data_IF_141695739636
#
_entry.id   IF_141695739636
#
_cell.length_a   1.000
_cell.length_b   1.000
_cell.length_c   1.000
_cell.angle_alpha   90.00
_cell.angle_beta   90.00
_cell.angle_gamma   90.00
#
_symmetry.space_group_name_H-M   'P 1'
#
loop_
_entity.id
_entity.type
_entity.pdbx_description
1 polymer ?
#
# COMPACT_ATOMS: atom_id res chain seq x y z
N UNK A 1 -13.17 -1.15 -15.25
CA UNK A 1 -11.89 -2.22 -15.08
C UNK A 1 -10.48 -1.06 -14.49
N UNK A 2 -10.61 0.21 -14.29
CA UNK A 2 -9.88 0.76 -13.92
C UNK A 2 -8.95 0.94 -12.61
N UNK A 3 -9.85 0.36 -11.13
CA UNK A 3 -9.91 1.19 -9.97
C UNK A 3 -8.76 0.53 -9.43
N UNK A 4 -8.52 -0.85 -9.69
CA UNK A 4 -7.40 -1.73 -9.12
C UNK A 4 -5.86 -0.92 -9.64
N UNK A 5 -5.49 -0.72 -11.01
CA UNK A 5 -4.41 0.14 -11.21
C UNK A 5 -4.02 1.00 -10.32
N UNK A 6 -4.71 1.89 -9.65
CA UNK A 6 -4.52 3.35 -9.24
C UNK A 6 -4.35 2.79 -7.58
N UNK A 7 -4.93 1.86 -6.87
CA UNK A 7 -4.74 1.63 -5.64
C UNK A 7 -3.46 0.97 -5.60
N UNK A 8 -3.24 0.45 -6.39
CA UNK A 8 -1.82 -0.44 -6.10
C UNK A 8 -0.54 0.46 -6.23
N UNK A 9 -0.75 1.30 -7.08
CA UNK A 9 0.58 2.72 -7.41
C UNK A 9 0.72 3.69 -5.89
N UNK A 10 -0.57 4.01 -5.49
CA UNK A 10 -0.45 4.88 -4.12
C UNK A 10 0.46 4.03 -2.88
N UNK A 11 -0.60 2.75 -3.04
CA UNK A 11 0.38 1.78 -2.35
C UNK A 11 2.06 1.78 -2.32
N UNK A 12 2.08 1.61 -3.31
CA UNK A 12 3.62 1.38 -4.15
C UNK A 12 4.56 2.67 -3.72
N UNK A 13 3.57 3.65 -4.26
CA UNK A 13 4.57 5.20 -3.51
C UNK A 13 4.74 5.31 -2.32
N UNK A 14 3.57 5.52 -1.10
CA UNK A 14 3.58 5.06 0.04
C UNK A 14 4.71 4.16 0.85
N UNK A 15 4.59 2.94 0.20
CA UNK A 15 5.72 1.60 0.41
C UNK A 15 7.46 2.36 0.40
N UNK A 16 7.40 2.93 -0.56
CA UNK A 16 8.60 3.86 -1.65
C UNK A 16 9.11 4.82 -0.74
N UNK A 17 8.47 5.39 -0.06
CA UNK A 17 8.23 6.80 0.72
C UNK A 17 8.80 6.79 2.17
N UNK A 18 7.56 5.45 2.69
CA UNK A 18 8.23 4.70 4.29
C UNK A 18 9.74 3.67 4.27
N UNK A 19 9.99 3.66 3.12
CA UNK A 19 11.31 2.86 3.00
C UNK A 19 12.52 3.91 3.19
N UNK A 20 12.36 4.58 2.43
CA UNK A 20 13.03 5.87 2.57
C UNK A 20 13.20 6.41 3.34
N UNK A 21 12.50 6.58 4.40
CA UNK A 21 12.75 7.14 5.67
C UNK A 21 13.19 6.58 6.35
N UNK A 22 13.51 5.37 6.39
CA UNK A 22 13.75 4.28 7.00
C UNK A 22 15.21 4.61 7.11
N UNK A 23 15.48 4.06 5.74
CA UNK A 23 16.93 4.46 5.17
C UNK A 23 17.61 5.94 5.96
N UNK A 24 16.85 6.72 5.32
CA UNK A 24 17.30 8.13 6.16
C UNK A 24 18.01 8.25 8.06
N UNK A 25 16.79 7.36 8.50
CA UNK A 25 17.02 7.32 9.80
C UNK A 25 17.81 6.56 10.47
N UNK A 26 18.33 5.26 9.73
CA UNK A 26 19.37 4.41 9.84
C UNK A 26 20.54 5.46 9.63
N UNK A 27 20.63 6.10 8.39
CA UNK A 27 22.29 6.80 8.13
C UNK A 27 22.11 7.91 9.51
N UNK A 28 21.08 8.62 9.75
CA UNK A 28 21.47 9.68 10.76
C UNK A 28 21.55 8.57 12.03
N UNK A 29 21.35 7.85 12.00
CA UNK A 29 22.23 6.83 13.64
C UNK A 29 23.24 6.67 13.54
N UNK A 30 23.64 5.76 12.25
CA UNK A 30 25.05 6.04 11.97
C UNK A 30 25.95 7.13 12.08
N UNK A 31 25.30 8.13 11.34
CA UNK A 31 25.93 9.70 11.78
C UNK A 31 26.02 10.59 13.46
N UNK A 32 25.42 9.83 13.77
CA UNK A 32 25.81 10.12 15.82
C UNK A 32 26.77 9.36 16.26
N UNK A 33 26.38 8.34 15.96
CA UNK A 33 27.62 7.01 16.39
C UNK A 33 28.97 7.55 15.70
N UNK A 34 28.89 8.23 14.38
CA UNK A 34 30.03 8.49 13.68
C UNK A 34 31.11 9.38 14.76
N UNK A 35 29.81 10.67 14.82
CA UNK A 35 30.30 11.87 15.24
C UNK A 35 30.77 11.56 17.41
N UNK A 36 30.08 11.22 17.73
CA UNK A 36 30.32 10.91 19.09
C UNK A 36 31.72 9.71 18.98
N UNK A 37 31.76 9.19 18.24
CA UNK A 37 33.03 8.39 18.61
C UNK A 37 33.81 8.89 18.00
N UNK A 38 34.42 9.92 16.87
CA UNK A 38 35.31 10.75 16.38
C UNK A 38 35.31 11.71 17.68
N UNK A 39 34.62 12.41 17.80
CA UNK A 39 34.58 14.44 18.38
C UNK A 39 34.45 13.87 20.13
N UNK A 40 33.46 12.96 21.10
CA UNK A 40 33.90 12.78 22.60
C UNK A 40 34.45 11.49 22.78
N UNK A 41 34.99 10.75 21.95
CA UNK A 41 35.69 9.70 22.64
C UNK A 41 37.26 9.79 21.95
N UNK A 42 37.49 10.38 20.81
CA UNK A 42 38.64 10.76 20.54
C UNK A 42 39.83 9.08 19.65
N UNK A 43 38.85 8.18 19.52
CA UNK A 43 39.26 6.89 18.98
C UNK A 43 39.85 6.94 17.61
N UNK A 44 41.22 7.70 18.24
CA UNK A 44 41.89 6.64 16.21
C UNK A 44 41.83 5.00 16.48
N UNK A 45 40.75 4.89 16.08
CA UNK A 45 40.77 3.42 15.33
C UNK A 45 40.24 3.37 13.98
N UNK A 46 40.68 2.19 13.00
CA UNK A 46 40.42 2.00 11.95
C UNK A 46 38.41 1.95 11.87
N UNK A 47 37.96 1.22 12.82
CA UNK A 47 36.48 1.53 12.57
C UNK A 47 36.10 2.97 12.47
N UNK A 48 36.57 3.78 12.93
CA UNK A 48 35.95 5.33 12.46
C UNK A 48 35.82 5.33 10.90
N UNK A 49 37.04 5.00 10.25
CA UNK A 49 37.17 4.79 8.79
C UNK A 49 35.96 3.74 8.05
N UNK A 50 35.74 2.56 9.01
CA UNK A 50 34.61 1.83 8.45
C UNK A 50 33.83 2.31 8.45
N UNK A 51 33.30 3.17 9.46
CA UNK A 51 32.08 3.31 9.40
C UNK A 51 31.55 4.59 8.53
N UNK A 52 33.03 5.36 8.52
CA UNK A 52 32.41 6.70 7.55
C UNK A 52 32.65 6.40 6.34
N UNK A 53 32.78 4.84 5.42
CA UNK A 53 32.68 4.52 4.51
C UNK A 53 31.52 3.80 3.88
N UNK A 54 30.72 3.86 5.31
CA UNK A 54 29.61 3.23 5.02
C UNK A 54 28.61 4.15 5.09
N UNK A 55 28.58 5.42 5.67
CA UNK A 55 27.69 6.58 5.61
C UNK A 55 27.80 6.97 3.87
N UNK A 56 29.29 7.50 3.83
CA UNK A 56 29.32 7.51 2.05
C UNK A 56 28.93 6.46 0.86
N UNK A 57 28.84 5.16 1.50
CA UNK A 57 28.28 4.29 0.58
C UNK A 57 26.67 4.61 0.77
N UNK A 58 26.42 4.41 2.03
CA UNK A 58 24.63 4.36 2.35
C UNK A 58 24.11 6.16 1.43
N UNK A 59 24.55 6.94 1.74
CA UNK A 59 24.38 7.99 0.79
C UNK A 59 24.36 8.32 -0.26
N UNK A 60 25.39 7.45 -0.87
CA UNK A 60 25.60 7.19 -2.33
C UNK A 60 24.55 6.55 -3.24
N UNK A 61 24.69 5.59 -2.16
CA UNK A 61 22.91 4.60 -2.45
C UNK A 61 21.68 5.13 -3.02
N UNK A 62 21.25 5.92 -1.88
CA UNK A 62 19.79 6.80 -1.21
C UNK A 62 19.82 7.53 -2.68
N UNK A 63 21.10 8.27 -3.13
CA UNK A 63 20.95 9.74 -4.12
C UNK A 63 21.39 8.58 -5.26
N UNK A 64 21.57 7.51 -5.90
CA UNK A 64 21.44 6.50 -6.43
C UNK A 64 19.73 6.12 -7.02
N UNK A 65 19.22 6.16 -6.19
CA UNK A 65 17.63 5.52 -5.98
C UNK A 65 16.77 6.40 -7.09
N UNK A 66 17.72 8.02 -7.17
CA UNK A 66 17.13 8.80 -8.34
C UNK A 66 17.60 8.03 -9.95
N UNK A 67 18.15 7.60 -10.17
CA UNK A 67 18.78 7.35 -11.10
C UNK A 67 18.14 5.55 -11.48
N UNK A 68 18.07 4.76 -10.31
CA UNK A 68 17.95 3.22 -11.02
C UNK A 68 16.48 3.14 -10.93
N UNK A 69 15.26 3.78 -10.32
CA UNK A 69 14.06 4.27 -10.14
C UNK A 69 13.50 2.82 -9.16
N UNK A 70 14.46 1.61 -8.79
CA UNK A 70 13.94 0.32 -8.29
C UNK A 70 14.54 0.28 -6.65
N UNK A 71 13.88 1.06 -6.05
CA UNK A 71 13.79 1.03 -4.44
C UNK A 71 14.10 -0.53 -3.91
N UNK A 72 14.05 -1.43 -4.40
CA UNK A 72 13.90 -3.13 -3.74
C UNK A 72 16.11 -3.26 -4.18
N UNK A 73 16.28 -2.62 -4.64
CA UNK A 73 18.22 -2.81 -4.46
C UNK A 73 18.85 -2.33 -3.97
N UNK A 74 18.06 -0.57 -3.89
CA UNK A 74 18.66 0.75 -2.81
C UNK A 74 18.31 -0.26 -1.35
N UNK A 75 17.26 -0.60 -0.66
CA UNK A 75 17.08 -1.30 0.12
C UNK A 75 17.88 -2.31 0.23
N UNK A 76 17.72 -3.62 -0.23
CA UNK A 76 18.70 -4.63 -0.27
C UNK A 76 20.19 -4.20 0.29
N UNK A 77 20.92 -3.11 -0.28
CA UNK A 77 21.95 -3.12 -0.12
C UNK A 77 22.00 -2.34 1.34
N UNK A 78 21.67 -1.24 1.47
CA UNK A 78 21.31 -0.94 2.58
C UNK A 78 21.60 -1.85 3.98
N UNK A 79 20.72 -3.13 4.03
CA UNK A 79 20.29 -3.64 4.84
C UNK A 79 21.16 -4.51 5.26
N UNK A 80 22.01 -5.09 4.14
CA UNK A 80 23.14 -5.79 4.38
C UNK A 80 24.60 -4.88 4.43
N UNK A 81 24.89 -3.70 4.27
CA UNK A 81 25.65 -3.05 4.19
C UNK A 81 25.85 -2.54 5.85
N UNK A 82 24.30 -2.23 6.44
CA UNK A 82 23.99 -2.06 7.67
C UNK A 82 24.53 -3.02 8.81
N UNK A 83 24.20 -4.41 8.48
CA UNK A 83 24.50 -5.83 8.92
C UNK A 83 25.85 -5.82 9.05
N UNK A 84 26.57 -5.77 8.34
CA UNK A 84 28.09 -5.98 7.73
C UNK A 84 28.71 -4.81 8.78
N UNK A 85 28.34 -3.82 8.86
CA UNK A 85 28.92 -2.46 9.62
C UNK A 85 28.52 -2.96 11.45
N UNK A 86 27.60 -3.36 11.68
CA UNK A 86 26.94 -3.61 13.11
C UNK A 86 27.67 -4.45 13.23
N UNK A 87 28.14 -5.56 12.88
CA UNK A 87 28.96 -7.03 12.81
C UNK A 87 30.27 -6.48 13.31
N UNK A 88 30.87 -5.80 12.11
CA UNK A 88 32.41 -5.36 12.55
C UNK A 88 32.44 -4.51 13.43
N UNK A 89 31.50 -3.74 14.06
CA UNK A 89 31.53 -2.76 15.32
C UNK A 89 31.27 -4.17 16.42
N UNK A 90 30.45 -4.97 16.48
CA UNK A 90 30.40 -5.59 17.77
C UNK A 90 31.55 -6.71 18.26
N UNK A 91 32.33 -6.81 16.67
CA UNK A 91 33.59 -7.42 17.22
C UNK A 91 34.71 -6.93 17.90
N UNK A 92 34.95 -5.71 17.04
CA UNK A 92 35.71 -5.15 17.59
C UNK A 92 35.73 -3.78 19.42
N UNK A 93 34.18 -3.87 19.79
CA UNK A 93 33.77 -3.60 21.05
C UNK A 93 33.43 -4.37 21.96
N UNK A 94 34.07 -5.97 22.19
CA UNK A 94 33.81 -6.37 23.10
C UNK A 94 32.71 -7.56 22.83
N UNK A 95 32.06 -7.96 21.64
CA UNK A 95 30.73 -9.08 21.78
C UNK A 95 29.76 -8.10 22.33
N UNK A 96 29.28 -9.29 23.14
CA UNK A 96 27.74 -9.55 23.84
C UNK A 96 28.24 -8.73 24.95
N UNK A 97 28.94 -7.96 25.19
CA UNK A 97 29.39 -7.18 26.40
C UNK A 97 29.32 -5.46 25.71
N UNK A 98 29.31 -5.44 24.62
CA UNK A 98 29.06 -4.25 24.14
C UNK A 98 27.75 -3.77 23.79
N UNK A 99 27.34 -2.28 24.07
CA UNK A 99 26.11 -1.56 23.29
C UNK A 99 25.92 -2.23 21.85
N UNK A 100 26.66 -2.52 21.28
CA UNK A 100 26.52 -2.20 19.59
C UNK A 100 25.20 -3.60 19.63
N UNK A 101 25.58 -4.47 20.01
CA UNK A 101 24.66 -6.20 20.10
C UNK A 101 22.87 -5.54 19.71
N UNK A 102 22.81 -4.26 20.94
CA UNK A 102 21.61 -3.96 20.86
C UNK A 102 20.98 -2.80 19.41
N UNK A 103 21.89 -2.52 18.42
CA UNK A 103 21.78 -1.94 17.60
C UNK A 103 21.66 -3.24 16.46
N UNK A 104 21.72 -4.37 16.49
CA UNK A 104 21.15 -5.78 15.50
C UNK A 104 19.91 -5.56 15.59
N UNK A 105 19.18 -5.39 16.43
CA UNK A 105 17.99 -5.71 16.59
C UNK A 105 16.93 -4.72 16.28
N UNK A 106 17.75 -2.98 15.60
CA UNK A 106 17.36 -2.16 14.79
C UNK A 106 16.58 -2.96 13.40
N UNK A 107 17.70 -4.03 12.87
CA UNK A 107 17.70 -4.59 11.84
C UNK A 107 16.23 -5.55 10.92
N UNK A 108 15.71 -5.82 11.99
CA UNK A 108 14.65 -6.60 11.40
C UNK A 108 13.70 -6.02 11.79
N UNK A 109 13.51 -4.98 12.61
CA UNK A 109 12.15 -3.68 12.33
C UNK A 109 12.48 -2.69 11.45
N UNK A 110 13.43 -2.30 10.25
CA UNK A 110 13.98 -2.03 9.45
C UNK A 110 13.08 -3.10 8.24
N UNK A 111 13.73 -4.23 8.28
CA UNK A 111 13.39 -5.39 7.31
C UNK A 111 11.76 -5.69 7.27
N UNK A 112 11.18 -5.58 8.20
CA UNK A 112 9.69 -5.39 8.40
C UNK A 112 8.85 -4.44 7.34
N UNK A 113 9.84 -3.54 7.78
CA UNK A 113 9.12 -2.06 6.79
C UNK A 113 8.63 -2.45 5.44
N UNK A 114 9.48 -3.26 4.76
CA UNK A 114 9.66 -3.86 3.33
C UNK A 114 8.85 -4.77 3.09
N UNK A 115 8.79 -6.33 4.41
CA UNK A 115 8.00 -7.42 3.66
C UNK A 115 7.94 -8.26 4.68
N UNK A 116 7.12 -8.80 5.02
CA UNK A 116 7.11 -10.00 6.25
C UNK A 116 8.17 -10.65 6.11
N UNK A 117 8.28 -11.45 4.58
CA UNK A 117 9.56 -12.67 4.61
C UNK A 117 10.91 -11.68 5.04
N UNK A 118 11.34 -10.48 4.28
CA UNK A 118 12.18 -10.26 4.30
C UNK A 118 12.57 -9.79 6.35
N UNK A 119 11.43 -9.55 6.55
CA UNK A 119 11.63 -9.55 8.38
C UNK A 119 11.87 -10.38 9.27
N UNK A 120 11.06 -11.60 8.71
CA UNK A 120 11.37 -13.24 8.95
C UNK A 120 12.92 -13.36 8.84
N UNK A 121 13.11 -13.35 7.28
CA UNK A 121 14.56 -13.77 7.27
C UNK A 121 15.67 -12.85 8.18
N UNK A 122 15.65 -11.55 8.34
CA UNK A 122 16.52 -11.22 9.00
C UNK A 122 16.99 -10.97 10.54
N UNK A 123 15.35 -11.65 11.04
CA UNK A 123 14.96 -11.55 12.46
C UNK A 123 15.98 -12.77 12.64
N UNK A 124 15.81 -14.01 11.60
CA UNK A 124 16.56 -15.49 12.06
C UNK A 124 17.82 -15.11 11.93
N UNK A 125 18.37 -14.20 11.11
CA UNK A 125 19.79 -13.89 10.89
C UNK A 125 20.83 -13.33 12.19
N UNK A 126 19.51 -12.12 12.66
CA UNK A 126 20.33 -11.81 13.76
C UNK A 126 20.06 -12.57 15.21
N UNK A 127 19.11 -13.38 15.15
CA UNK A 127 19.61 -14.81 16.30
C UNK A 127 20.36 -15.50 16.27
N UNK A 128 20.78 -16.17 14.82
CA UNK A 128 22.28 -16.91 15.14
C UNK A 128 22.98 -16.24 15.07
N UNK A 129 23.65 -15.05 14.21
CA UNK A 129 24.59 -14.09 15.05
C UNK A 129 24.93 -13.66 16.12
N UNK A 130 23.54 -13.40 16.77
CA UNK A 130 23.91 -13.51 18.30
C UNK A 130 23.81 -14.84 19.12
N UNK A 131 24.13 -15.92 18.86
CA UNK A 131 24.27 -16.83 19.32
C UNK A 131 25.60 -17.31 18.98
N UNK A 132 25.64 -17.09 17.65
CA UNK A 132 27.49 -17.13 16.91
C UNK A 132 28.48 -16.06 17.64
N UNK A 133 27.82 -15.07 17.98
CA UNK A 133 28.97 -14.01 18.85
C UNK A 133 28.89 -14.74 20.57
N UNK A 134 28.01 -15.21 21.00
CA UNK A 134 27.62 -15.78 22.13
C UNK A 134 29.03 -17.19 22.20
N UNK A 135 28.92 -17.81 21.22
CA UNK A 135 30.05 -19.01 21.63
C UNK A 135 31.20 -18.73 20.58
N UNK A 136 31.58 -17.67 20.38
CA UNK A 136 32.84 -16.72 20.12
C UNK A 136 33.58 -16.17 21.12
N UNK A 137 32.58 -15.75 22.33
CA UNK A 137 33.37 -15.01 23.63
C UNK A 137 35.02 -14.71 23.89
N UNK A 138 35.38 -16.24 24.08
CA UNK A 138 36.75 -16.64 24.17
C UNK A 138 38.09 -15.77 23.20
N UNK A 139 37.40 -15.92 21.97
CA UNK A 139 38.20 -15.29 20.50
C UNK A 139 38.14 -14.03 20.12
N UNK A 140 36.84 -13.12 21.31
CA UNK A 140 36.98 -11.49 20.94
C UNK A 140 37.82 -11.02 21.16
N UNK A 141 38.63 -9.51 20.49
CA UNK A 141 39.23 -8.79 20.89
C UNK A 141 38.84 -8.12 22.12
N UNK A 142 39.78 -7.64 22.80
CA UNK A 142 39.51 -6.64 24.02
C UNK A 142 38.77 -5.07 23.43
N UNK A 143 37.71 -5.03 23.70
CA UNK A 143 36.97 -3.50 23.91
C UNK A 143 37.55 -2.05 23.87
N UNK A 144 37.69 -1.81 22.12
CA UNK A 144 38.39 -0.81 22.25
C UNK A 144 38.06 0.27 22.98
N UNK A 145 36.52 0.85 23.58
CA UNK A 145 36.09 1.81 24.08
C UNK A 145 36.77 1.92 25.32
N UNK A 146 37.41 2.95 26.27
CA UNK A 146 38.15 3.37 27.43
C UNK A 146 37.04 3.29 28.14
N UNK A 147 37.57 2.43 29.31
CA UNK A 147 36.70 2.12 30.27
C UNK A 147 36.23 3.26 31.30
N UNK A 148 36.91 4.13 31.54
CA UNK A 148 36.44 5.78 31.96
C UNK A 148 35.15 6.33 31.47
N UNK A 149 34.87 5.75 30.23
CA UNK A 149 33.92 6.19 29.29
C UNK A 149 32.51 5.26 29.23
N UNK A 150 33.17 4.02 29.53
CA UNK A 150 31.97 2.63 28.95
C UNK A 150 30.98 3.18 29.32
N UNK A 151 30.30 2.92 30.46
CA UNK A 151 29.32 3.23 31.15
C UNK A 151 27.72 4.49 30.14
N UNK A 152 28.73 5.37 30.13
CA UNK A 152 28.28 6.91 29.50
C UNK A 152 28.10 6.28 27.73
N UNK A 153 28.63 5.65 27.40
CA UNK A 153 28.77 5.49 25.84
C UNK A 153 27.37 4.70 25.77
N UNK A 154 27.54 3.25 26.85
CA UNK A 154 26.74 2.40 26.78
C UNK A 154 25.28 2.58 27.15
N UNK A 155 25.33 3.37 27.96
CA UNK A 155 23.81 4.13 28.17
C UNK A 155 22.90 5.50 26.90
N UNK A 156 24.06 6.01 26.59
CA UNK A 156 23.39 6.60 25.41
C UNK A 156 23.04 5.86 24.00
N UNK A 157 23.88 4.72 23.62
CA UNK A 157 24.15 3.80 22.82
C UNK A 157 22.54 2.96 22.73
N UNK A 158 22.47 2.41 24.11
CA UNK A 158 20.87 1.54 24.50
C UNK A 158 19.70 2.39 24.41
N UNK A 159 20.16 3.86 24.83
CA UNK A 159 18.38 5.19 24.86
C UNK A 159 17.96 5.22 23.34
N UNK A 160 19.68 5.40 22.57
CA UNK A 160 19.22 5.85 20.87
C UNK A 160 18.93 4.80 20.33
N UNK A 161 18.93 3.63 20.74
CA UNK A 161 18.70 2.10 20.19
C UNK A 161 17.51 1.71 20.03
N UNK A 162 17.10 2.24 21.45
CA UNK A 162 15.30 1.94 21.53
C UNK A 162 14.51 2.93 21.00
N UNK A 163 15.08 4.62 21.13
CA UNK A 163 14.45 5.51 20.19
C UNK A 163 13.92 5.45 18.98
N UNK A 164 15.07 5.16 18.09
CA UNK A 164 15.17 4.34 16.84
C UNK A 164 14.39 3.30 16.46
N UNK A 165 14.46 2.01 17.63
CA UNK A 165 13.28 1.30 17.01
C UNK A 165 11.85 1.64 17.27
N UNK A 166 11.63 2.60 18.33
CA UNK A 166 9.95 2.83 18.63
C UNK A 166 10.17 3.94 17.46
N UNK A 167 11.20 4.49 16.93
CA UNK A 167 10.72 5.36 15.56
C UNK A 167 10.36 5.02 14.34
N UNK A 168 10.80 3.55 14.37
CA UNK A 168 10.65 2.86 13.10
C UNK A 168 9.39 1.82 13.37
N UNK A 169 9.24 1.58 14.48
CA UNK A 169 8.10 0.89 14.78
C UNK A 169 6.48 1.45 14.14
N UNK A 170 6.34 3.02 14.98
CA UNK A 170 5.94 3.74 14.29
C UNK A 170 5.30 4.47 13.07
N UNK A 171 6.82 4.15 12.49
CA UNK A 171 6.51 4.02 11.34
C UNK A 171 5.77 3.41 10.33
N UNK A 172 6.48 2.37 10.50
CA UNK A 172 6.11 0.87 9.69
C UNK A 172 4.17 0.96 10.28
N UNK A 173 3.88 1.01 11.33
CA UNK A 173 2.67 1.03 12.16
C UNK A 173 1.73 2.25 11.10
N UNK A 174 2.27 3.41 10.82
CA UNK A 174 0.94 4.36 10.79
C UNK A 174 1.19 3.69 8.98
N UNK A 175 1.99 3.28 8.23
CA UNK A 175 1.59 2.57 7.16
C UNK A 175 0.96 1.71 6.52
N UNK A 176 0.62 1.12 7.86
CA UNK A 176 0.26 -0.12 7.54
C UNK A 176 -1.82 -0.07 8.17
N UNK A 177 -1.49 1.13 9.03
CA UNK A 177 -3.03 1.72 9.82
C UNK A 177 -3.85 1.84 8.70
N UNK A 178 -3.17 3.29 7.60
CA UNK A 178 -4.01 4.23 7.06
C UNK A 178 -4.26 3.20 5.45
N UNK A 179 -3.61 2.32 5.31
CA UNK A 179 -3.78 1.04 4.24
C UNK A 179 -5.14 0.38 4.76
N UNK A 180 -5.19 -0.28 5.81
CA UNK A 180 -6.43 -0.73 6.24
C UNK A 180 -7.66 -0.05 6.55
N UNK A 181 -7.56 1.49 6.77
CA UNK A 181 -8.14 1.84 6.76
C UNK A 181 -9.00 2.35 5.36
N UNK A 182 -8.61 2.84 3.92
CA UNK A 182 -8.27 3.09 2.65
C UNK A 182 -9.24 1.66 2.35
N UNK A 183 -8.97 0.41 2.13
CA UNK A 183 -9.52 -0.84 1.97
C UNK A 183 -10.78 -0.62 2.77
N UNK A 184 -11.29 -1.05 3.76
CA UNK A 184 -12.22 -0.06 4.81
C UNK A 184 -13.35 0.56 4.42
N UNK A 185 -12.82 1.51 3.75
CA UNK A 185 -13.74 2.62 3.32
C UNK A 185 -14.32 2.77 1.71
N UNK A 186 -13.00 1.74 0.83
CA UNK A 186 -13.54 1.59 -0.32
C UNK A 186 -14.44 0.10 -0.40
N UNK A 187 -14.30 -0.55 0.66
CA UNK A 187 -15.26 -1.68 0.67
C UNK A 187 -16.55 -0.95 1.19
N UNK A 188 -16.86 -0.19 2.15
CA UNK A 188 -17.83 0.39 2.45
C UNK A 188 -18.82 1.10 1.22
N UNK A 189 -18.18 1.95 0.50
CA UNK A 189 -18.65 2.27 -0.57
C UNK A 189 -19.02 1.47 -1.72
N UNK A 190 -18.59 0.25 -1.64
CA UNK A 190 -18.76 -0.62 -2.92
C UNK A 190 -20.41 -1.54 -2.32
N UNK A 191 -20.15 -1.92 -1.34
CA UNK A 191 -21.58 -2.22 0.06
C UNK A 191 -22.66 -1.22 -0.23
N UNK A 192 -22.87 -0.04 -0.09
CA UNK A 192 -23.99 1.01 -0.26
C UNK A 192 -24.00 1.20 -1.73
N UNK A 193 -23.36 1.00 -2.92
CA UNK A 193 -23.63 1.37 -3.98
C UNK A 193 -24.27 -0.33 -4.80
N UNK A 194 -24.01 -1.08 -4.38
CA UNK A 194 -24.54 -2.32 -4.23
C UNK A 194 -26.02 -2.62 -3.51
N UNK A 195 -26.28 -1.79 -2.39
CA UNK A 195 -27.57 -1.76 -1.53
C UNK A 195 -28.11 -0.98 -2.57
N UNK A 196 -27.83 0.09 -2.89
CA UNK A 196 -28.85 0.67 -4.08
C UNK A 196 -29.16 0.63 -5.58
N UNK A 197 -28.44 -0.38 -5.77
CA UNK A 197 -28.71 -1.19 -7.17
C UNK A 197 -30.07 -2.21 -6.93
N UNK A 198 -29.47 -2.85 -5.76
CA UNK A 198 -30.75 -3.75 -5.31
C UNK A 198 -31.86 -2.88 -5.18
N UNK A 199 -32.10 -2.14 -4.41
CA UNK A 199 -33.14 -1.10 -4.16
C UNK A 199 -33.86 -0.41 -5.16
N UNK A 200 -32.95 -0.10 -6.37
CA UNK A 200 -33.47 0.31 -7.44
C UNK A 200 -33.98 -0.89 -8.41
N UNK A 201 -33.11 -2.17 -8.70
CA UNK A 201 -33.91 -3.13 -9.10
C UNK A 201 -35.10 -3.93 -8.38
N UNK A 202 -35.52 -3.88 -6.77
CA UNK A 202 -36.53 -3.93 -5.87
C UNK A 202 -37.76 -2.73 -6.52
N UNK A 203 -37.68 -1.64 -6.76
CA UNK A 203 -38.48 -0.89 -6.84
C UNK A 203 -38.53 -0.65 -8.53
N UNK A 204 -38.16 -1.26 -9.43
CA UNK A 204 -38.42 -1.60 -10.79
C UNK A 204 -39.56 -3.06 -10.88
N UNK A 205 -39.01 -3.85 -10.02
CA UNK A 205 -39.57 -5.08 -10.17
C UNK A 205 -41.13 -5.55 -9.28
N UNK A 206 -41.52 -4.32 -8.54
CA UNK A 206 -42.26 -4.52 -7.90
C UNK A 206 -43.18 -3.22 -7.93
N UNK A 207 -42.81 -2.45 -8.58
CA UNK A 207 -43.94 -1.29 -9.52
C UNK A 207 -44.96 -1.78 -10.43
N UNK A 208 -46.03 -1.18 -10.67
CA UNK A 208 -46.95 -1.96 -11.07
C UNK A 208 -47.47 -1.01 -12.46
N UNK A 209 -46.60 -0.13 -12.36
CA UNK A 209 -46.57 0.26 -13.99
C UNK A 209 -45.16 -0.16 -14.85
N UNK A 210 -45.74 -0.03 -16.20
CA UNK A 210 -44.92 -0.33 -17.30
C UNK A 210 -43.55 0.23 -16.74
N UNK A 211 -42.44 -0.28 -16.66
CA UNK A 211 -40.94 0.39 -16.17
C UNK A 211 -39.91 -0.64 -17.43
N UNK A 212 -39.00 0.14 -17.34
CA UNK A 212 -37.87 -0.29 -18.69
C UNK A 212 -36.48 0.33 -18.37
N UNK A 213 -35.38 0.04 -18.39
CA UNK A 213 -34.62 0.73 -18.88
C UNK A 213 -33.79 0.90 -20.36
N UNK A 214 -33.53 1.27 -20.97
CA UNK A 214 -33.41 1.23 -22.57
C UNK A 214 -31.88 2.01 -22.58
N UNK A 215 -30.96 1.68 -23.43
CA UNK A 215 -29.68 1.90 -23.78
C UNK A 215 -29.71 3.10 -24.76
N UNK A 216 -29.47 4.35 -24.63
CA UNK A 216 -29.34 5.37 -25.11
C UNK A 216 -29.36 5.67 -26.46
N UNK A 217 -28.20 4.95 -26.81
CA UNK A 217 -27.69 5.02 -28.60
C UNK A 217 -28.95 4.22 -29.26
N UNK A 218 -29.14 2.90 -28.54
CA UNK A 218 -29.49 1.65 -29.78
C UNK A 218 -31.03 1.82 -29.60
N UNK A 219 -31.56 1.97 -28.29
CA UNK A 219 -32.84 2.29 -27.44
C UNK A 219 -33.09 0.54 -27.53
N UNK A 220 -32.04 -0.07 -27.30
CA UNK A 220 -32.31 -1.93 -26.78
C UNK A 220 -32.65 -1.55 -25.44
N UNK A 221 -33.54 -1.98 -25.30
CA UNK A 221 -33.88 -2.69 -23.76
C UNK A 221 -33.37 -3.32 -22.53
N UNK A 222 -32.72 -2.98 -21.83
CA UNK A 222 -31.03 -3.14 -20.87
C UNK A 222 -32.42 -4.26 -19.89
N UNK A 223 -33.10 -4.01 -19.27
CA UNK A 223 -33.38 -4.25 -18.04
C UNK A 223 -35.36 -3.64 -18.24
N UNK A 224 -36.55 -4.70 -17.81
CA UNK A 224 -37.86 -4.07 -17.78
C UNK A 224 -38.47 -5.25 -16.44
N UNK A 225 -39.36 -4.58 -16.16
CA UNK A 225 -40.56 -5.47 -15.00
C UNK A 225 -41.02 -6.50 -15.64
N UNK A 226 -41.62 -7.13 -14.39
CA UNK A 226 -42.86 -8.13 -14.59
C UNK A 226 -44.16 -7.65 -15.32
N UNK A 227 -44.25 -6.73 -15.59
CA UNK A 227 -45.54 -5.77 -15.63
C UNK A 227 -45.98 -5.83 -17.03
N UNK A 228 -44.37 -5.98 -18.43
CA UNK A 228 -44.54 -6.36 -19.67
C UNK A 228 -45.65 -8.12 -20.12
N UNK A 229 -45.56 -8.40 -19.31
CA UNK A 229 -45.50 -9.83 -19.35
C UNK A 229 -47.05 -9.73 -19.00
N UNK A 230 -47.27 -8.98 -17.46
CA UNK A 230 -48.54 -9.27 -17.03
C UNK A 230 -50.06 -8.37 -17.90
N UNK A 231 -49.52 -7.44 -18.39
CA UNK A 231 -50.01 -6.43 -19.32
C UNK A 231 -49.83 -6.35 -20.47
N UNK A 232 -49.09 -6.61 -21.03
CA UNK A 232 -48.64 -6.40 -22.56
C UNK A 232 -48.76 -8.21 -23.34
N UNK A 233 -48.14 -9.25 -22.17
CA UNK A 233 -48.48 -10.60 -22.65
C UNK A 233 -46.84 -11.14 -23.42
N UNK A 234 -46.03 -10.24 -23.30
CA UNK A 234 -44.60 -10.69 -23.74
C UNK A 234 -43.71 -11.38 -22.95
N UNK A 235 -43.17 -12.41 -22.95
CA UNK A 235 -41.94 -12.79 -21.75
C UNK A 235 -40.70 -11.94 -21.88
N UNK A 236 -40.45 -11.93 -20.65
CA UNK A 236 -39.41 -11.11 -20.34
C UNK A 236 -38.45 -11.09 -21.20
N UNK A 237 -37.55 -12.42 -21.68
CA UNK A 237 -36.50 -12.86 -22.74
C UNK A 237 -36.84 -12.26 -23.97
N UNK A 238 -38.12 -12.23 -24.57
CA UNK A 238 -38.55 -11.43 -25.66
C UNK A 238 -38.48 -10.15 -25.79
N UNK A 239 -38.46 -9.49 -24.64
CA UNK A 239 -38.61 -7.90 -24.81
C UNK A 239 -36.97 -7.66 -24.34
N UNK A 240 -36.03 -8.05 -23.26
CA UNK A 240 -35.14 -7.71 -23.52
C UNK A 240 -34.17 -8.45 -24.67
N UNK A 241 -33.16 -6.70 -24.76
CA UNK A 241 -32.54 -6.76 -26.38
C UNK A 241 -33.22 -5.95 -27.51
N UNK A 242 -34.13 -6.42 -27.39
CA UNK A 242 -35.43 -5.73 -28.49
C UNK A 242 -35.35 -4.24 -28.30
N UNK A 243 -35.09 -3.55 -29.37
CA UNK A 243 -35.71 -1.82 -29.66
C UNK A 243 -37.17 -1.58 -29.23
N UNK A 244 -37.13 -0.42 -28.36
CA UNK A 244 -38.10 -0.29 -28.11
C UNK A 244 -39.13 -0.09 -28.60
N UNK A 245 -38.81 0.72 -29.97
CA UNK A 245 -39.78 0.98 -31.09
C UNK A 245 -40.48 -0.01 -31.86
N UNK A 246 -39.59 -1.21 -31.47
CA UNK A 246 -40.79 -2.18 -32.15
C UNK A 246 -42.03 -2.43 -31.42
N UNK A 247 -42.43 -2.29 -30.25
CA UNK A 247 -43.34 -2.73 -29.20
C UNK A 247 -44.74 -1.60 -29.12
N UNK A 248 -43.97 -0.31 -30.11
CA UNK A 248 -44.62 0.74 -30.10
C UNK A 248 -45.38 0.58 -31.65
N UNK A 249 -46.87 0.96 -32.01
CA UNK A 249 -47.44 1.38 -33.13
C UNK A 249 -46.78 2.09 -33.99
N UNK A 250 -46.56 1.98 -35.33
CA UNK A 250 -46.30 3.02 -36.24
C UNK A 250 -46.95 3.75 -36.48
N UNK A 251 -46.58 4.83 -36.39
CA UNK A 251 -47.50 6.58 -36.11
C UNK A 251 -46.72 7.45 -36.64
N UNK A 252 -47.03 8.06 -37.30
CA UNK A 252 -46.01 9.92 -37.75
C UNK A 252 -45.29 10.19 -36.49
N UNK A 253 -46.21 9.83 -34.87
CA UNK A 253 -44.89 10.54 -33.96
C UNK A 253 -44.16 9.65 -33.52
N UNK A 254 -44.05 8.56 -34.02
CA UNK A 254 -42.80 7.82 -33.57
C UNK A 254 -41.50 7.74 -34.25
N UNK A 255 -41.27 7.96 -35.07
CA UNK A 255 -39.79 8.76 -36.12
C UNK A 255 -39.72 9.88 -35.53
N UNK A 256 -40.69 10.89 -34.64
CA UNK A 256 -39.44 12.41 -33.83
C UNK A 256 -39.11 11.92 -32.99
N UNK A 257 -40.23 10.64 -31.73
CA UNK A 257 -39.67 10.25 -30.80
C UNK A 257 -37.87 10.01 -31.04
N UNK A 258 -37.69 8.51 -31.46
CA UNK A 258 -36.43 8.10 -31.87
C UNK A 258 -35.73 8.98 -31.55
N UNK A 259 -35.66 9.92 -32.64
CA UNK A 259 -34.72 11.85 -32.48
C UNK A 259 -34.61 12.05 -30.90
N UNK A 260 -35.95 12.24 -30.79
CA UNK A 260 -35.90 13.01 -28.97
C UNK A 260 -35.48 12.17 -28.00
N UNK A 261 -35.70 10.50 -28.05
CA UNK A 261 -34.61 10.26 -27.19
C UNK A 261 -33.50 10.01 -27.13
N UNK A 262 -32.62 9.76 -28.44
CA UNK A 262 -31.25 10.03 -28.50
C UNK A 262 -30.75 11.29 -28.15
N UNK A 263 -31.66 12.19 -28.04
CA UNK A 263 -30.46 13.77 -27.89
C UNK A 263 -31.06 13.88 -26.27
N UNK A 264 -32.38 13.45 -25.53
CA UNK A 264 -32.02 13.53 -24.32
C UNK A 264 -31.26 13.43 -23.79
N UNK A 265 -31.28 14.99 -22.35
CA UNK A 265 -30.14 15.00 -21.49
C UNK A 265 -30.17 13.91 -20.44
N UNK A 266 -29.52 13.85 -19.45
CA UNK A 266 -29.37 13.58 -18.30
C UNK A 266 -30.68 13.65 -17.22
N UNK A 267 -30.75 14.85 -17.25
CA UNK A 267 -31.90 15.99 -16.46
C UNK A 267 -32.89 16.20 -17.28
N UNK A 268 -33.31 15.64 -18.17
CA UNK A 268 -34.55 16.09 -18.88
C UNK A 268 -35.67 14.68 -19.04
N UNK A 269 -36.81 15.07 -18.95
CA UNK A 269 -38.24 14.14 -18.90
C UNK A 269 -38.51 14.84 -20.23
N UNK A 270 -38.55 13.54 -20.66
CA UNK A 270 -39.58 13.71 -22.10
C UNK A 270 -41.14 13.07 -21.84
N UNK A 271 -42.30 13.68 -22.28
CA UNK A 271 -43.69 12.89 -22.13
C UNK A 271 -44.03 12.84 -23.56
N UNK A 272 -44.17 12.10 -23.95
CA UNK A 272 -45.08 11.24 -25.40
C UNK A 272 -45.80 10.43 -25.02
N UNK A 273 -47.15 10.31 -25.80
CA UNK A 273 -48.26 9.60 -25.98
C UNK A 273 -48.09 8.85 -26.86
N UNK A 274 -48.40 6.84 -26.59
CA UNK A 274 -47.82 6.02 -27.79
C UNK A 274 -49.10 5.31 -27.87
N UNK A 275 -49.27 4.02 -28.53
CA UNK A 275 -50.07 2.79 -28.43
C UNK A 275 -48.79 1.93 -28.37
N UNK A 276 -48.96 1.15 -27.46
CA UNK A 276 -48.48 -0.14 -27.00
C UNK A 276 -48.86 -1.26 -27.61
N UNK A 277 -47.86 -2.30 -28.79
CA UNK A 277 -48.64 -3.38 -29.11
C UNK A 277 -48.58 -4.60 -28.32
N UNK A 278 -49.61 -5.21 -27.97
CA UNK A 278 -49.65 -6.46 -26.90
C UNK A 278 -49.47 -7.40 -27.65
N UNK A 279 -49.09 -8.70 -27.04
CA UNK A 279 -49.16 -10.13 -27.81
C UNK A 279 -50.26 -10.84 -28.01
N UNK A 280 -51.49 -10.08 -27.69
CA UNK A 280 -53.16 -10.90 -27.10
C UNK A 280 -53.17 -10.03 -28.58
N UNK A 281 -53.58 -9.40 -28.86
CA UNK A 281 -54.58 -8.83 -29.79
C UNK A 281 -53.72 -8.28 -31.21
#
# INVERSE_FOLDING_TARGET
MAPAKYVYKDLLERQIRVTNLVGYVIVAFFGVVYLVSKFALKLDHPLINITAGFLVASIANLLLYRVHKKIYITYRFIIIMTFLVILILTWYTGGLRSPAIFILATIPVAAFSTSKKQGTAWSVTVFVTAILIMLSEDSLPDSIIPPEGELRFTSIIILFTFGVIVLLSYLVNESAFSTHRKLDRDRKQLEEKSARLENLTTLLNYSNDLMCIIEQDTLYINDLNPVFKLHLGYELSEVRGVGLLEFIKPDSQVASLENDLKVLKDDEVLKFSCTMLSKSS
#
